data_IF_411221162629
#
_entry.id   IF_411221162629
#
_cell.length_a   1.000
_cell.length_b   1.000
_cell.length_c   1.000
_cell.angle_alpha   90.00
_cell.angle_beta   90.00
_cell.angle_gamma   90.00
#
_symmetry.space_group_name_H-M   'P 1'
#
loop_
_entity.id
_entity.type
_entity.pdbx_description
1 polymer ?
#
# COMPACT_ATOMS: atom_id res chain seq x y z
N UNK A 1 -2.72 14.23 -11.80
CA UNK A 1 -2.38 13.56 -12.97
C UNK A 1 -1.18 12.76 -13.52
N UNK A 2 -0.35 13.10 -12.79
CA UNK A 2 1.01 12.11 -13.32
C UNK A 2 1.37 11.29 -12.83
N UNK A 3 0.37 10.49 -11.31
CA UNK A 3 0.24 9.19 -10.86
C UNK A 3 -0.36 8.47 -11.47
N UNK A 4 -1.02 8.78 -12.17
CA UNK A 4 -2.22 7.97 -12.86
C UNK A 4 -2.02 7.46 -14.03
N UNK A 5 -0.69 8.64 -15.01
CA UNK A 5 0.21 8.09 -15.92
C UNK A 5 0.60 6.49 -15.99
N UNK A 6 1.26 6.67 -14.79
CA UNK A 6 2.50 5.64 -14.19
C UNK A 6 2.28 4.53 -14.25
N UNK A 7 0.41 4.61 -13.37
CA UNK A 7 -0.18 3.51 -13.36
C UNK A 7 -0.84 2.53 -14.70
N UNK A 8 -1.20 3.93 -15.65
CA UNK A 8 -1.47 3.43 -16.91
C UNK A 8 -0.57 2.95 -17.89
N UNK A 9 0.69 3.47 -17.64
CA UNK A 9 2.17 2.80 -18.57
C UNK A 9 2.03 1.69 -17.99
N UNK A 10 1.95 0.94 -16.63
CA UNK A 10 2.50 -0.16 -15.97
C UNK A 10 1.37 -1.39 -15.90
N UNK A 11 -0.10 -1.01 -16.00
CA UNK A 11 -0.96 -1.89 -15.70
C UNK A 11 -1.91 -1.60 -17.08
N UNK A 12 -2.21 -3.18 -17.27
CA UNK A 12 -3.55 -3.11 -18.74
C UNK A 12 -4.64 -2.27 -17.34
N UNK A 13 -5.45 -2.04 -18.37
CA UNK A 13 -7.15 -1.62 -17.83
C UNK A 13 -7.16 -3.01 -16.88
N UNK A 14 -8.00 -2.24 -15.61
CA UNK A 14 -8.43 -2.95 -14.46
C UNK A 14 -9.97 -2.85 -15.16
N UNK A 15 -11.00 -3.50 -15.80
CA UNK A 15 -11.80 -3.44 -16.23
C UNK A 15 -12.69 -3.84 -15.19
N UNK A 16 -14.23 -3.29 -15.08
CA UNK A 16 -15.78 -3.71 -14.35
C UNK A 16 -15.97 -4.75 -15.57
N UNK A 17 -16.35 -5.74 -15.26
CA UNK A 17 -16.90 -7.12 -15.97
C UNK A 17 -18.70 -6.46 -16.31
N UNK A 18 -19.03 -5.62 -16.02
CA UNK A 18 -20.49 -4.62 -16.57
C UNK A 18 -20.12 -3.71 -17.31
N UNK A 19 -19.47 -2.82 -16.58
CA UNK A 19 -19.69 -1.73 -17.37
C UNK A 19 -18.73 -1.34 -18.45
N UNK A 20 -17.67 -2.19 -18.42
CA UNK A 20 -15.84 -1.66 -19.35
C UNK A 20 -15.14 -1.29 -18.69
N UNK A 21 -15.25 -0.28 -17.48
CA UNK A 21 -14.78 1.37 -17.25
C UNK A 21 -13.50 0.63 -16.44
N UNK A 22 -12.23 1.34 -17.01
CA UNK A 22 -11.28 0.82 -15.67
C UNK A 22 -10.94 1.74 -14.49
N UNK A 23 -10.71 0.69 -13.55
CA UNK A 23 -10.89 1.16 -12.08
C UNK A 23 -10.01 1.81 -11.96
N UNK A 24 -8.75 1.69 -12.27
CA UNK A 24 -7.27 2.21 -11.85
C UNK A 24 -7.05 4.17 -11.92
N UNK A 25 -8.51 4.76 -12.43
CA UNK A 25 -8.48 6.11 -12.54
C UNK A 25 -9.84 6.51 -10.94
N UNK A 26 -10.36 5.93 -10.72
CA UNK A 26 -11.23 5.76 -9.89
C UNK A 26 -10.89 5.24 -8.22
N UNK A 27 -9.32 4.46 -8.81
CA UNK A 27 -9.05 3.91 -7.25
C UNK A 27 -7.74 5.17 -7.19
N UNK A 28 -7.30 5.90 -7.91
CA UNK A 28 -6.09 7.09 -8.24
C UNK A 28 -6.79 8.42 -7.50
N UNK A 29 -8.26 8.43 -7.90
CA UNK A 29 -9.43 9.79 -7.30
C UNK A 29 -10.49 9.45 -6.19
N UNK A 30 -9.84 8.23 -5.46
CA UNK A 30 -11.20 7.61 -4.34
C UNK A 30 -12.22 8.06 -5.07
N UNK A 31 -12.66 7.80 -6.15
CA UNK A 31 -14.12 7.84 -6.49
C UNK A 31 -14.81 6.52 -6.54
N UNK A 32 -16.03 6.30 -6.05
CA UNK A 32 -16.92 5.37 -5.81
C UNK A 32 -17.22 5.36 -6.93
N UNK A 33 -17.51 3.88 -7.44
CA UNK A 33 -18.34 3.11 -8.67
C UNK A 33 -19.12 2.50 -7.94
N UNK A 34 -20.42 2.13 -8.65
CA UNK A 34 -21.91 1.45 -8.53
C UNK A 34 -20.99 -0.26 -8.30
N UNK A 35 -21.10 -0.34 -6.51
CA UNK A 35 -20.66 -1.86 -6.04
C UNK A 35 -18.88 -1.82 -5.75
N UNK A 36 -18.57 -0.13 -6.15
CA UNK A 36 -16.92 -0.46 -5.77
C UNK A 36 -17.24 0.30 -4.51
N UNK A 37 -16.23 0.39 -3.75
CA UNK A 37 -16.04 1.70 -2.47
C UNK A 37 -14.26 2.35 -2.73
N UNK A 38 -13.69 2.93 -3.48
CA UNK A 38 -12.63 3.80 -3.35
C UNK A 38 -12.12 4.90 -2.42
N UNK A 39 -13.28 5.20 -1.62
CA UNK A 39 -13.23 5.84 -0.42
C UNK A 39 -11.99 5.99 0.39
N UNK A 40 -11.34 6.83 0.97
CA UNK A 40 -10.41 6.40 1.57
C UNK A 40 -8.80 6.15 1.22
N UNK A 41 -8.75 5.63 -0.06
CA UNK A 41 -7.64 5.74 -0.75
C UNK A 41 -6.68 6.80 -1.19
N UNK A 42 -5.15 6.49 -0.76
CA UNK A 42 -4.35 7.50 -1.10
C UNK A 42 -3.48 6.78 -2.01
N UNK A 43 -2.83 8.10 -2.38
CA UNK A 43 -1.86 8.00 -3.46
C UNK A 43 -0.58 8.16 -2.62
N UNK A 44 0.30 6.94 -3.05
CA UNK A 44 1.40 7.77 -2.06
C UNK A 44 2.70 7.61 -3.80
N UNK A 45 3.45 8.54 -3.55
CA UNK A 45 4.29 8.88 -5.38
C UNK A 45 5.81 9.12 -4.32
N UNK A 46 6.38 8.90 -5.44
CA UNK A 46 7.84 8.84 -5.36
C UNK A 46 8.79 9.65 -6.80
N UNK A 47 9.14 10.80 -6.54
CA UNK A 47 9.31 11.88 -7.42
C UNK A 47 11.22 12.37 -7.17
N UNK A 48 11.98 12.14 -8.34
CA UNK A 48 12.74 12.50 -8.70
C UNK A 48 12.99 13.37 -9.75
N UNK A 49 13.61 14.61 -9.48
CA UNK A 49 13.51 16.21 -10.75
C UNK A 49 12.22 16.18 -10.92
N UNK A 50 11.32 16.13 -10.32
CA UNK A 50 9.89 16.68 -10.36
C UNK A 50 9.46 15.54 -11.50
N UNK A 51 9.71 14.55 -11.90
CA UNK A 51 9.57 13.40 -12.47
C UNK A 51 8.85 12.54 -11.17
N UNK A 52 7.38 11.92 -11.44
CA UNK A 52 6.97 10.54 -10.93
C UNK A 52 7.81 9.67 -11.29
N UNK A 53 8.45 8.68 -10.78
CA UNK A 53 9.08 7.49 -10.91
C UNK A 53 8.75 5.92 -10.44
N UNK A 54 7.74 6.15 -9.22
CA UNK A 54 7.19 5.57 -8.63
C UNK A 54 5.71 5.40 -7.92
N UNK A 55 4.86 4.84 -8.20
CA UNK A 55 3.44 5.47 -7.39
C UNK A 55 3.02 4.00 -6.88
N UNK A 56 2.00 4.00 -5.42
CA UNK A 56 1.31 2.87 -5.30
C UNK A 56 0.53 3.61 -4.58
N UNK A 57 -1.03 2.93 -4.46
CA UNK A 57 -2.53 3.40 -3.85
C UNK A 57 -2.09 2.66 -2.70
N UNK A 58 -2.90 2.88 -2.00
CA UNK A 58 -2.75 2.61 -0.25
C UNK A 58 -4.19 3.01 0.28
N UNK A 59 -4.90 2.13 1.06
CA UNK A 59 -5.89 2.32 1.93
C UNK A 59 -5.38 1.68 3.60
N UNK A 60 -6.49 2.59 4.75
CA UNK A 60 -5.86 2.05 5.76
C UNK A 60 -7.33 2.27 6.36
N UNK A 61 -7.33 0.61 7.07
CA UNK A 61 -8.17 0.59 8.03
C UNK A 61 -8.17 0.59 9.07
N UNK A 62 -8.09 1.68 10.02
CA UNK A 62 -7.78 1.96 11.02
C UNK A 62 -6.31 1.45 11.50
N UNK A 63 -6.40 0.72 13.10
CA UNK A 63 -5.17 0.31 13.13
C UNK A 63 -4.74 -0.93 12.96
N UNK A 64 -5.97 -1.85 12.16
CA UNK A 64 -5.57 -3.30 12.33
C UNK A 64 -4.84 -3.63 10.76
N UNK A 65 -5.27 -2.88 9.99
CA UNK A 65 -4.61 -3.28 8.38
C UNK A 65 -4.47 -1.91 7.45
N UNK A 66 -3.40 -2.21 6.81
CA UNK A 66 -3.78 -1.44 5.79
C UNK A 66 -3.15 -2.38 4.38
N UNK A 67 -3.72 -1.53 3.04
CA UNK A 67 -3.97 -2.69 2.14
C UNK A 67 -3.15 -1.78 0.83
N UNK A 68 -2.17 -2.40 -0.22
CA UNK A 68 -1.70 -1.80 -1.45
C UNK A 68 -2.26 -2.95 -2.60
N UNK A 69 -3.06 -2.13 -2.81
CA UNK A 69 -3.70 -3.01 -3.88
C UNK A 69 -3.02 -2.80 -5.55
N UNK A 70 -2.23 -1.95 -5.60
CA UNK A 70 -1.66 -1.08 -6.85
C UNK A 70 -0.29 -0.72 -5.97
N UNK A 71 1.17 -1.13 -7.15
CA UNK A 71 2.36 -0.35 -7.45
C UNK A 71 2.54 -0.28 -8.40
N UNK A 72 3.06 0.77 -9.07
CA UNK A 72 3.76 0.66 -9.90
C UNK A 72 5.38 1.73 -10.04
N UNK A 73 6.30 1.05 -11.03
CA UNK A 73 7.28 2.02 -11.13
C UNK A 73 7.58 2.14 -12.48
N UNK A 74 7.94 3.13 -13.20
CA UNK A 74 7.75 3.70 -14.23
C UNK A 74 8.70 2.91 -14.82
N UNK A 75 8.34 2.69 -16.29
CA UNK A 75 9.35 2.25 -17.44
C UNK A 75 10.67 3.34 -17.67
N UNK A 76 11.89 2.37 -17.55
CA UNK A 76 12.75 3.21 -17.86
C UNK A 76 13.49 3.81 -16.11
N UNK A 77 12.74 3.33 -15.27
CA UNK A 77 13.19 3.87 -13.83
C UNK A 77 13.05 2.42 -13.28
N UNK A 78 12.61 1.59 -13.71
CA UNK A 78 13.09 0.25 -13.20
C UNK A 78 14.23 -0.20 -12.79
N UNK A 79 14.39 -1.08 -11.65
CA UNK A 79 16.07 -1.69 -11.58
C UNK A 79 16.96 -0.81 -10.94
N UNK A 80 16.28 0.44 -10.51
CA UNK A 80 17.41 1.64 -9.60
C UNK A 80 16.62 1.95 -8.47
N UNK A 81 15.70 1.10 -7.64
CA UNK A 81 15.82 0.92 -6.30
C UNK A 81 14.77 1.83 -5.99
N UNK A 82 13.89 2.26 -6.78
CA UNK A 82 12.89 3.15 -6.12
C UNK A 82 11.80 2.75 -5.45
N UNK A 83 11.40 1.35 -5.91
CA UNK A 83 9.77 0.79 -5.57
C UNK A 83 10.48 0.09 -4.04
N UNK A 84 11.56 -0.14 -3.68
CA UNK A 84 12.06 -0.49 -2.64
C UNK A 84 12.01 0.63 -1.62
N UNK A 85 12.07 1.78 -1.78
CA UNK A 85 12.26 3.31 -1.39
C UNK A 85 11.30 3.56 -0.72
N UNK A 86 10.16 3.70 -1.95
CA UNK A 86 8.82 4.09 -1.50
C UNK A 86 8.06 3.18 -0.63
N UNK A 87 8.17 1.87 -0.63
CA UNK A 87 7.55 0.84 0.06
C UNK A 87 8.74 1.16 1.56
N UNK A 88 9.46 1.21 1.46
CA UNK A 88 10.29 1.81 2.58
C UNK A 88 9.58 3.16 3.40
N UNK A 89 9.31 3.98 2.88
CA UNK A 89 8.37 5.32 3.25
C UNK A 89 7.52 4.53 3.87
N UNK A 90 6.62 3.61 3.10
CA UNK A 90 5.07 3.40 3.18
C UNK A 90 5.00 2.79 4.53
N UNK A 91 5.78 1.74 4.48
CA UNK A 91 6.38 0.89 5.89
C UNK A 91 6.31 1.75 7.43
N UNK A 92 7.54 2.35 6.84
CA UNK A 92 7.37 3.54 8.19
C UNK A 92 6.24 4.27 8.44
N UNK A 93 5.59 4.94 7.81
CA UNK A 93 4.38 5.58 7.88
C UNK A 93 3.08 4.24 8.55
N UNK A 94 2.89 3.49 8.41
CA UNK A 94 2.24 2.55 8.15
C UNK A 94 2.66 2.05 10.28
N UNK A 95 4.18 1.93 10.28
CA UNK A 95 4.11 1.70 11.92
C UNK A 95 4.40 3.00 12.28
N UNK A 96 4.41 3.91 12.15
CA UNK A 96 4.43 5.62 12.71
C UNK A 96 2.82 5.43 12.87
N UNK A 97 1.64 4.82 12.10
CA UNK A 97 0.06 5.24 12.53
C UNK A 97 -0.25 4.05 13.07
N UNK A 98 0.39 2.97 13.97
CA UNK A 98 0.05 2.21 14.73
C UNK A 98 -0.34 0.67 13.63
N UNK A 99 -0.50 0.61 12.71
CA UNK A 99 -1.20 0.05 11.53
C UNK A 99 -0.42 -1.49 12.26
N UNK A 100 -1.16 -2.58 12.58
CA UNK A 100 -0.61 -4.13 12.72
C UNK A 100 -0.52 -4.96 11.57
N UNK A 101 -0.71 -4.52 10.10
CA UNK A 101 -1.04 -5.95 9.28
C UNK A 101 -0.93 -4.84 8.06
N UNK A 102 -0.06 -5.14 7.01
CA UNK A 102 -0.07 -4.65 5.62
C UNK A 102 -0.44 -6.12 4.79
N UNK A 103 -1.66 -5.72 3.58
CA UNK A 103 -1.72 -6.16 3.12
C UNK A 103 -1.77 -6.14 1.62
N UNK A 104 -1.78 -7.26 0.39
CA UNK A 104 -1.37 -6.66 -0.82
C UNK A 104 -2.19 -7.92 -1.84
N UNK A 105 -2.52 -7.51 -2.82
CA UNK A 105 -2.64 -8.92 -3.96
C UNK A 105 -1.31 -9.14 -4.55
N UNK A 106 -0.52 -10.31 -5.02
CA UNK A 106 0.35 -10.35 -5.70
C UNK A 106 -0.12 -11.11 -7.30
N UNK A 107 0.25 -10.71 -7.89
CA UNK A 107 0.45 -11.74 -9.22
C UNK A 107 1.05 -12.65 -9.23
N UNK A 108 1.09 -14.55 -9.64
CA UNK A 108 1.76 -14.99 -9.86
C UNK A 108 3.37 -14.79 -9.87
N UNK A 109 3.73 -13.90 -11.02
CA UNK A 109 4.91 -13.69 -11.21
C UNK A 109 5.60 -12.39 -10.13
N UNK A 110 5.16 -12.11 -9.50
CA UNK A 110 5.37 -10.88 -8.53
C UNK A 110 5.58 -12.09 -6.89
N UNK A 111 5.15 -13.23 -6.60
CA UNK A 111 5.02 -13.66 -5.55
C UNK A 111 6.51 -13.63 -4.87
N UNK A 112 7.63 -14.33 -5.65
CA UNK A 112 9.19 -14.20 -4.76
C UNK A 112 9.40 -12.99 -4.76
N UNK A 113 9.01 -11.90 -5.45
CA UNK A 113 9.41 -10.69 -4.93
C UNK A 113 8.76 -10.49 -3.51
N UNK A 114 7.48 -10.38 -3.36
CA UNK A 114 6.92 -10.28 -2.70
C UNK A 114 7.03 -11.49 -1.10
N UNK A 115 7.62 -12.44 -0.77
CA UNK A 115 7.57 -13.22 -0.32
C UNK A 115 9.10 -13.47 0.21
N UNK A 116 10.30 -13.68 -0.54
CA UNK A 116 11.44 -13.36 -0.11
C UNK A 116 12.01 -11.83 -0.01
N UNK A 117 12.12 -10.90 -0.88
CA UNK A 117 12.63 -9.54 -0.61
C UNK A 117 11.77 -8.46 0.13
N UNK A 118 10.69 -8.73 0.45
CA UNK A 118 9.87 -7.91 1.18
C UNK A 118 9.26 -8.44 3.01
N UNK A 119 9.25 -10.07 2.66
CA UNK A 119 8.85 -10.51 4.25
C UNK A 119 6.99 -10.73 3.96
N UNK A 120 6.49 -10.98 3.07
CA UNK A 120 5.14 -11.22 2.52
C UNK A 120 4.86 -12.50 3.11
N UNK A 121 4.03 -13.14 3.34
CA UNK A 121 3.39 -14.56 3.59
C UNK A 121 2.06 -14.88 2.92
N UNK A 122 1.55 -15.76 2.44
CA UNK A 122 0.30 -16.08 1.71
C UNK A 122 -0.84 -16.07 2.64
N UNK A 123 -1.60 -15.65 2.33
CA UNK A 123 -3.24 -15.93 3.53
C UNK A 123 -3.69 -17.42 3.52
N UNK A 124 -3.76 -17.89 4.31
CA UNK A 124 -4.74 -19.14 4.58
C UNK A 124 -6.16 -19.20 3.77
N UNK A 125 -6.58 -20.25 3.14
CA UNK A 125 -8.50 -19.86 2.69
C UNK A 125 -9.39 -18.99 4.04
N UNK A 126 -8.94 -19.87 5.53
CA UNK A 126 -9.40 -19.58 6.58
C UNK A 126 -8.98 -17.86 7.26
N UNK A 127 -7.55 -17.35 7.09
CA UNK A 127 -7.79 -16.10 7.05
C UNK A 127 -8.47 -14.88 5.56
N UNK A 128 -8.53 -15.79 4.54
CA UNK A 128 -8.86 -14.80 3.80
C UNK A 128 -11.14 -14.40 4.10
N UNK A 129 -11.27 -16.04 4.95
CA UNK A 129 -12.97 -15.37 4.83
C UNK A 129 -13.02 -14.78 5.99
N UNK A 130 -12.03 -14.45 7.09
CA UNK A 130 -11.79 -13.49 8.54
C UNK A 130 -11.56 -11.96 7.73
N UNK A 131 -11.02 -12.06 6.88
CA UNK A 131 -10.62 -10.53 6.52
C UNK A 131 -11.86 -10.02 5.76
N UNK A 132 -12.41 -11.02 5.00
CA UNK A 132 -13.64 -10.44 4.17
C UNK A 132 -14.48 -10.11 4.96
N UNK A 133 -14.57 -10.36 5.94
CA UNK A 133 -15.44 -10.32 6.97
C UNK A 133 -15.23 -8.82 7.79
N UNK A 134 -14.38 -8.80 7.97
CA UNK A 134 -13.50 -7.27 8.61
C UNK A 134 -13.38 -6.08 7.72
N UNK A 135 -13.34 -6.34 6.97
CA UNK A 135 -12.35 -5.19 5.54
C UNK A 135 -13.09 -5.61 4.34
N UNK A 136 -14.46 -5.72 4.10
CA UNK A 136 -15.15 -6.34 2.88
C UNK A 136 -14.84 -5.33 1.92
N UNK A 137 -14.65 -3.77 2.05
CA UNK A 137 -13.62 -3.15 0.90
C UNK A 137 -12.73 -3.68 0.53
N UNK A 138 -11.77 -4.54 0.94
CA UNK A 138 -10.61 -5.37 0.12
C UNK A 138 -10.30 -5.34 -1.00
N UNK A 139 -9.30 -4.94 -1.53
CA UNK A 139 -9.54 -5.34 -2.91
C UNK A 139 -8.71 -6.71 -2.90
N UNK A 140 -9.46 -7.31 -4.37
CA UNK A 140 -8.88 -8.74 -4.78
C UNK A 140 -8.43 -8.59 -6.33
N UNK A 141 -7.83 -9.15 -6.75
CA UNK A 141 -7.98 -9.35 -8.50
C UNK A 141 -7.93 -11.06 -8.85
N UNK A 142 -8.37 -10.91 -10.11
CA UNK A 142 -8.99 -12.33 -10.43
C UNK A 142 -7.02 -12.98 -11.09
N UNK A 143 -6.82 -13.38 -10.43
CA UNK A 143 -5.46 -14.38 -10.89
C UNK A 143 -4.27 -13.74 -9.76
N UNK A 144 -4.72 -13.78 -8.66
CA UNK A 144 -3.67 -13.06 -7.31
C UNK A 144 -4.50 -13.69 -6.14
N UNK A 145 -3.24 -14.00 -5.40
CA UNK A 145 -2.99 -14.28 -4.08
C UNK A 145 -2.71 -13.10 -3.29
N UNK A 146 -3.46 -13.43 -1.87
CA UNK A 146 -3.53 -12.45 -1.07
C UNK A 146 -2.39 -12.29 -0.40
N UNK A 147 -1.24 -11.39 -0.26
CA UNK A 147 -0.55 -11.71 0.94
C UNK A 147 -0.32 -10.88 1.99
N UNK A 148 -0.05 -11.18 3.55
CA UNK A 148 0.12 -10.29 4.35
C UNK A 148 1.58 -10.09 5.31
N UNK A 149 2.08 -9.18 5.40
CA UNK A 149 2.96 -8.77 6.36
C UNK A 149 2.57 -7.98 7.71
N UNK A 150 3.41 -8.51 8.99
CA UNK A 150 3.18 -7.67 9.94
C UNK A 150 3.79 -6.40 10.06
N UNK A 151 3.82 -5.33 10.61
CA UNK A 151 4.18 -4.22 10.75
C UNK A 151 4.74 -3.90 11.72
N UNK A 152 6.25 -3.99 11.59
CA UNK A 152 7.03 -3.47 13.23
C UNK A 152 6.72 -2.48 13.56
N UNK A 153 6.18 -2.36 15.00
CA UNK A 153 5.95 -0.87 16.04
C UNK A 153 7.69 -0.05 15.60
N UNK A 154 7.12 1.45 15.37
CA UNK A 154 7.23 2.20 15.65
C UNK A 154 7.91 2.38 17.63
N UNK A 155 8.95 2.40 17.72
CA UNK A 155 9.69 3.14 18.99
C UNK A 155 10.15 4.55 18.83
N UNK A 156 9.05 5.10 19.50
CA UNK A 156 9.44 6.58 19.56
C UNK A 156 10.15 6.37 21.09
N UNK A 157 11.35 6.92 21.08
CA UNK A 157 12.36 7.25 21.76
C UNK A 157 11.41 8.26 22.38
N UNK A 158 10.85 8.63 23.68
CA UNK A 158 10.68 9.69 24.07
C UNK A 158 12.14 10.11 24.83
N UNK A 159 12.38 11.56 24.44
CA UNK A 159 12.94 12.22 24.92
C UNK A 159 12.78 12.44 26.46
N UNK A 160 13.39 11.85 27.45
CA UNK A 160 12.96 12.87 28.61
C UNK A 160 13.49 14.05 28.75
N UNK A 161 12.61 15.25 28.92
CA UNK A 161 12.99 16.50 28.88
C UNK A 161 13.59 16.59 30.60
N UNK A 162 14.72 16.38 30.75
CA UNK A 162 15.83 16.48 31.93
C UNK A 162 15.38 18.01 32.72
N UNK A 163 14.48 17.47 33.26
CA UNK A 163 14.24 18.06 34.73
C UNK A 163 15.49 19.18 35.12
N UNK A 164 15.44 20.42 34.80
CA UNK A 164 16.45 21.35 35.27
C UNK A 164 16.33 21.46 37.25
N UNK A 165 17.05 20.34 37.83
CA UNK A 165 17.26 20.87 39.13
C UNK A 165 18.00 22.36 39.20
N UNK A 166 17.32 22.92 39.71
CA UNK A 166 18.20 24.39 39.89
C UNK A 166 17.84 24.32 42.01
N UNK A 167 19.19 24.05 42.14
CA UNK A 167 19.54 23.97 43.90
C UNK A 167 18.90 25.61 44.05
N UNK A 168 17.78 25.50 45.16
CA UNK A 168 17.53 26.72 45.78
C UNK A 168 18.90 27.15 46.80
N UNK A 169 19.39 27.76 47.02
CA UNK A 169 20.18 28.38 47.84
C UNK A 169 19.79 29.27 49.42
#
# INVERSE_FOLDING_TARGET
MFSLLTFQDCFDPIVDSVTGRDFIPSMVYGRNIRGQDFGGMYCAILTVNSTVVSAGILRIFGQDRAELPLVATRVGSQGKGYFQLLFSCIEKLLSFLGVRSFVLPAAVEAMSIWTEKFGFQELTPDQLVSYRRTCWQMISFKGTSMLEKSVSRCRIIQQREAENDVPDE
#
